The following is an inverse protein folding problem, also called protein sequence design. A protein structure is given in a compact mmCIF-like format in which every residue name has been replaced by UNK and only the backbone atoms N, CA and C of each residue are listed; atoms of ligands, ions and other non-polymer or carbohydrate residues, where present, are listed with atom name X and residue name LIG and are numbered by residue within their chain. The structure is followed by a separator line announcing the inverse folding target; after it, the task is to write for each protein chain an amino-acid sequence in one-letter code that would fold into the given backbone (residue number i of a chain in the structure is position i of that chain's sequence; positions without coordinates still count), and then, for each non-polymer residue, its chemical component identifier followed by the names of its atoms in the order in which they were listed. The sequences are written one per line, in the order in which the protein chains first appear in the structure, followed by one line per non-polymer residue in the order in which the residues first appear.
data_IF_789615138943
#
_entry.id   IF_789615138943
#
_cell.length_a   1.000
_cell.length_b   1.000
_cell.length_c   1.000
_cell.angle_alpha   90.00
_cell.angle_beta   90.00
_cell.angle_gamma   90.00
#
_symmetry.space_group_name_H-M   'P 1'
#
loop_
_entity.id
_entity.type
_entity.pdbx_description
1 polymer ?
#
# COMPACT_ATOMS: atom_id res chain seq x y z
N UNK A 1 -2.34 46.63 -7.07
CA UNK A 1 -1.08 46.35 -7.91
C UNK A 1 -0.22 46.72 -6.77
N UNK A 2 1.23 45.87 -6.59
CA UNK A 2 1.88 44.94 -7.87
C UNK A 2 1.76 43.68 -7.05
N UNK A 3 1.29 42.80 -7.14
CA UNK A 3 2.13 41.90 -8.14
C UNK A 3 3.65 41.02 -7.42
N UNK A 4 3.98 40.00 -7.07
CA UNK A 4 4.98 39.13 -6.49
C UNK A 4 5.46 38.36 -7.80
N UNK A 5 6.43 38.95 -8.32
CA UNK A 5 7.27 38.37 -9.61
C UNK A 5 8.11 37.04 -9.26
N UNK A 6 7.71 36.01 -10.31
CA UNK A 6 8.30 34.50 -10.01
C UNK A 6 9.43 34.43 -10.32
N UNK A 7 10.51 35.70 -10.22
CA UNK A 7 11.98 35.18 -10.65
C UNK A 7 12.61 35.84 -9.20
N UNK A 8 13.17 35.20 -8.14
CA UNK A 8 13.97 35.13 -7.49
C UNK A 8 13.79 33.51 -6.72
N UNK A 9 14.03 32.48 -6.99
CA UNK A 9 15.23 32.00 -6.15
C UNK A 9 15.89 30.49 -6.62
N UNK A 10 16.63 31.02 -7.91
CA UNK A 10 17.94 30.27 -8.32
C UNK A 10 19.04 31.47 -8.90
N UNK A 11 19.57 31.94 -7.90
CA UNK A 11 21.12 32.37 -7.64
C UNK A 11 21.71 31.93 -6.55
N UNK A 12 22.51 30.61 -6.69
CA UNK A 12 24.26 30.93 -6.17
C UNK A 12 24.64 29.61 -6.44
N UNK A 13 25.69 29.50 -7.18
CA UNK A 13 26.92 30.27 -7.53
C UNK A 13 27.11 29.36 -9.17
N UNK A 14 27.79 30.78 -9.53
CA UNK A 14 28.79 30.49 -10.73
C UNK A 14 29.90 31.32 -10.49
N UNK A 15 30.79 31.02 -10.01
CA UNK A 15 32.05 31.99 -10.66
C UNK A 15 32.82 32.11 -11.37
N UNK A 16 33.41 33.25 -12.08
CA UNK A 16 33.97 33.35 -13.09
C UNK A 16 35.38 33.60 -12.30
N UNK A 17 36.48 33.42 -12.77
CA UNK A 17 38.06 33.24 -12.04
C UNK A 17 38.46 34.14 -13.28
N UNK A 18 39.20 35.27 -13.00
CA UNK A 18 39.47 36.33 -14.21
C UNK A 18 41.28 35.43 -14.63
N UNK A 19 41.90 35.25 -15.59
CA UNK A 19 43.04 34.57 -15.82
C UNK A 19 44.01 36.17 -15.92
N UNK A 20 45.48 35.57 -14.97
CA UNK A 20 46.11 36.21 -15.14
C UNK A 20 47.46 35.60 -15.65
N UNK A 21 48.28 35.84 -16.25
CA UNK A 21 49.42 35.31 -17.02
C UNK A 21 50.65 35.59 -15.92
N UNK A 22 51.21 34.26 -16.11
CA UNK A 22 52.22 34.45 -15.20
C UNK A 22 53.28 33.37 -15.45
N UNK A 23 54.30 32.87 -16.31
CA UNK A 23 54.97 32.17 -16.52
C UNK A 23 55.82 30.85 -15.51
N UNK A 24 56.18 29.92 -15.78
CA UNK A 24 57.23 29.39 -15.54
C UNK A 24 56.55 28.25 -14.80
N UNK A 25 57.05 26.81 -15.44
CA UNK A 25 57.85 25.75 -15.05
C UNK A 25 57.31 24.22 -15.43
N UNK A 26 58.05 23.45 -16.70
CA UNK A 26 57.29 22.50 -17.18
C UNK A 26 57.83 21.36 -16.27
N UNK A 27 57.56 21.04 -14.97
CA UNK A 27 57.37 19.69 -14.53
C UNK A 27 56.82 18.88 -15.56
N UNK A 28 57.30 17.40 -16.39
CA UNK A 28 56.60 16.40 -16.54
C UNK A 28 55.98 15.58 -15.26
N UNK A 29 54.56 15.32 -15.32
CA UNK A 29 54.07 14.75 -14.57
C UNK A 29 53.58 13.47 -15.14
N UNK A 30 54.11 12.27 -15.34
CA UNK A 30 53.71 10.80 -15.55
C UNK A 30 52.27 10.97 -15.15
N UNK A 31 51.02 10.74 -15.85
CA UNK A 31 49.53 10.67 -16.08
C UNK A 31 49.39 9.05 -15.55
N UNK A 32 48.86 9.22 -14.10
CA UNK A 32 48.92 8.38 -12.98
C UNK A 32 47.75 7.20 -13.84
N UNK A 33 48.07 6.30 -13.62
CA UNK A 33 47.30 4.85 -14.17
C UNK A 33 46.20 5.08 -13.42
N UNK A 34 45.39 4.89 -13.85
CA UNK A 34 43.81 4.86 -13.25
C UNK A 34 44.10 3.11 -12.68
N UNK A 35 43.75 2.91 -11.62
CA UNK A 35 43.71 1.22 -10.80
C UNK A 35 42.38 0.51 -11.90
N UNK A 36 42.53 -0.54 -12.04
CA UNK A 36 41.22 -1.54 -12.71
C UNK A 36 40.12 -1.43 -11.55
N UNK A 37 39.13 -1.79 -12.13
CA UNK A 37 38.07 -1.14 -11.12
C UNK A 37 37.83 -2.99 -10.46
N UNK A 38 37.48 -2.95 -9.59
CA UNK A 38 37.72 -3.95 -8.37
C UNK A 38 36.02 -4.46 -8.94
N UNK A 39 36.22 -5.96 -9.19
CA UNK A 39 35.07 -6.53 -10.02
C UNK A 39 34.63 -6.88 -8.90
N UNK A 40 32.76 -6.77 -9.36
CA UNK A 40 31.53 -6.86 -8.69
C UNK A 40 31.41 -7.65 -8.02
N UNK A 41 30.82 -8.23 -6.57
CA UNK A 41 30.57 -9.16 -6.13
C UNK A 41 29.38 -10.47 -7.14
N UNK A 42 30.40 -11.40 -7.35
CA UNK A 42 29.25 -12.02 -8.43
C UNK A 42 27.98 -12.37 -7.61
N UNK A 43 26.54 -12.40 -7.91
CA UNK A 43 25.33 -12.33 -7.29
C UNK A 43 25.47 -13.86 -7.04
N UNK A 44 25.66 -13.83 -5.68
CA UNK A 44 25.07 -15.15 -4.60
C UNK A 44 23.88 -15.01 -5.05
N UNK A 45 23.88 -16.93 -5.49
CA UNK A 45 22.52 -17.44 -6.03
C UNK A 45 21.54 -17.58 -4.81
N UNK A 46 20.10 -16.38 -5.02
CA UNK A 46 20.02 -16.48 -3.16
C UNK A 46 18.45 -16.88 -3.78
N UNK A 47 18.85 -18.06 -2.84
CA UNK A 47 17.81 -19.70 -2.74
C UNK A 47 16.32 -18.86 -2.97
N UNK A 48 15.69 -19.51 -4.10
CA UNK A 48 14.09 -18.93 -4.33
C UNK A 48 13.67 -18.83 -2.81
N UNK A 49 13.21 -17.90 -2.33
CA UNK A 49 12.51 -17.78 -1.36
C UNK A 49 11.30 -18.41 -1.12
N UNK A 50 10.57 -19.14 -0.26
CA UNK A 50 8.98 -19.72 -0.34
C UNK A 50 8.52 -18.20 -0.42
N UNK A 51 7.69 -17.43 -0.79
CA UNK A 51 6.58 -16.58 -0.89
C UNK A 51 5.52 -17.27 -0.47
N UNK A 52 4.80 -16.62 0.85
CA UNK A 52 3.23 -17.55 0.72
C UNK A 52 2.18 -15.85 1.50
N UNK A 53 1.09 -16.13 1.17
CA UNK A 53 0.41 -14.77 1.57
C UNK A 53 -0.58 -15.62 2.44
N UNK A 54 -1.25 -14.93 3.21
CA UNK A 54 -2.40 -15.46 4.02
C UNK A 54 -3.25 -13.86 3.81
N UNK A 55 -4.33 -14.51 3.61
CA UNK A 55 -5.36 -13.37 3.59
C UNK A 55 -6.11 -13.00 5.14
N UNK A 56 -5.73 -11.81 5.69
CA UNK A 56 -6.60 -11.97 6.99
C UNK A 56 -8.31 -10.41 6.85
N UNK A 57 -8.42 -10.93 5.62
CA UNK A 57 -9.88 -10.51 5.80
C UNK A 57 -9.78 -9.20 5.31
N UNK A 58 -10.99 -8.32 5.09
CA UNK A 58 -10.74 -6.91 4.23
C UNK A 58 -9.95 -6.81 3.29
N UNK A 59 -8.70 -5.70 2.58
CA UNK A 59 -8.03 -5.63 2.35
C UNK A 59 -6.21 -6.30 2.98
N UNK A 60 -6.71 -7.33 3.92
CA UNK A 60 -5.58 -6.93 4.88
C UNK A 60 -4.72 -8.37 4.65
N UNK A 61 -3.54 -8.39 4.14
CA UNK A 61 -2.24 -9.55 4.13
C UNK A 61 -1.42 -9.76 4.38
N UNK A 62 -1.05 -10.64 4.87
CA UNK A 62 0.76 -11.16 5.46
C UNK A 62 1.41 -11.72 4.23
N UNK A 63 2.56 -11.37 4.59
CA UNK A 63 3.91 -11.54 2.79
C UNK A 63 4.78 -12.15 3.69
N UNK A 64 4.78 -13.19 3.43
CA UNK A 64 6.00 -14.05 3.86
C UNK A 64 7.28 -13.96 2.86
N UNK A 65 8.36 -13.53 3.32
CA UNK A 65 9.09 -13.48 1.89
C UNK A 65 10.70 -13.66 2.84
N UNK A 66 10.97 -15.16 2.38
CA UNK A 66 11.50 -15.52 3.27
C UNK A 66 11.83 -15.61 4.89
N UNK A 67 12.84 -14.82 5.91
CA UNK A 67 12.63 -14.46 6.90
C UNK A 67 11.86 -12.69 7.18
N UNK A 68 11.44 -12.40 6.08
CA UNK A 68 10.76 -10.89 6.30
C UNK A 68 9.06 -11.19 6.24
N UNK A 69 8.98 -10.22 6.68
CA UNK A 69 7.56 -10.13 6.63
C UNK A 69 6.82 -8.64 6.35
N UNK A 70 6.22 -8.44 5.10
CA UNK A 70 5.21 -7.70 4.77
C UNK A 70 3.95 -7.46 5.01
N UNK A 71 3.23 -6.76 5.48
CA UNK A 71 1.77 -6.73 6.30
C UNK A 71 1.28 -5.46 4.73
N UNK A 72 -0.06 -6.08 4.49
CA UNK A 72 -0.66 -4.52 3.56
C UNK A 72 -2.12 -4.48 4.61
N UNK A 73 -2.38 -3.46 4.93
CA UNK A 73 -3.81 -2.99 5.78
C UNK A 73 -4.24 -3.92 6.97
N UNK A 74 -3.32 -4.46 7.53
CA UNK A 74 -3.82 -5.29 8.42
C UNK A 74 -5.08 -5.07 9.74
N UNK A 75 -5.90 -5.42 9.67
CA UNK A 75 -6.67 -4.94 10.25
C UNK A 75 -7.56 -6.76 10.96
N UNK A 76 -6.97 -6.72 12.16
CA UNK A 76 -7.65 -8.25 13.05
C UNK A 76 -8.50 -7.50 14.07
N UNK A 77 -8.61 -6.46 14.52
CA UNK A 77 -9.37 -5.79 15.90
C UNK A 77 -10.79 -6.23 15.52
N UNK A 78 -11.65 -5.73 13.91
CA UNK A 78 -12.78 -6.17 13.70
C UNK A 78 -13.62 -6.17 14.36
N UNK A 79 -13.82 -4.80 15.26
CA UNK A 79 -14.86 -3.83 16.01
C UNK A 79 -16.05 -4.26 15.08
N UNK A 80 -17.22 -3.91 16.02
CA UNK A 80 -18.96 -3.75 15.71
C UNK A 80 -18.89 -2.46 15.46
N UNK A 81 -19.09 -1.86 14.31
CA UNK A 81 -19.63 -0.23 14.04
C UNK A 81 -21.31 -0.06 13.84
N UNK A 82 -21.88 -1.69 13.55
CA UNK A 82 -23.10 -1.68 13.59
C UNK A 82 -23.07 -1.79 11.73
N UNK A 83 -21.96 -2.02 10.93
CA UNK A 83 -22.07 -1.69 9.32
C UNK A 83 -22.51 -2.79 9.34
N UNK A 84 -22.76 -4.18 9.56
CA UNK A 84 -23.66 -5.53 9.12
C UNK A 84 -24.64 -5.75 10.09
N UNK A 85 -24.65 -5.19 11.26
CA UNK A 85 -25.59 -5.65 12.62
C UNK A 85 -26.90 -4.65 12.27
N UNK A 86 -27.03 -3.45 12.36
CA UNK A 86 -27.60 -2.51 12.42
C UNK A 86 -27.81 -0.99 11.82
N UNK A 87 -27.55 0.11 12.61
CA UNK A 87 -27.45 1.70 12.00
C UNK A 87 -25.94 1.58 11.90
N UNK A 88 -25.21 1.50 11.24
CA UNK A 88 -23.46 2.35 11.09
C UNK A 88 -23.39 3.65 12.18
N UNK A 89 -22.45 3.37 13.38
CA UNK A 89 -22.10 4.06 14.22
C UNK A 89 -20.69 4.92 13.80
N UNK A 90 -21.01 6.24 13.33
CA UNK A 90 -19.09 6.63 13.07
C UNK A 90 -18.84 7.15 14.19
N UNK A 91 -19.36 7.07 15.58
CA UNK A 91 -18.54 7.65 16.98
C UNK A 91 -17.92 6.18 17.67
N UNK A 92 -18.23 4.80 16.69
CA UNK A 92 -17.82 4.10 17.73
C UNK A 92 -16.04 4.12 18.05
N UNK A 93 -16.15 3.69 19.15
CA UNK A 93 -14.79 3.92 20.09
C UNK A 93 -13.77 3.04 19.11
N UNK A 94 -12.47 3.45 18.76
CA UNK A 94 -11.03 2.63 18.40
C UNK A 94 -10.56 1.47 19.37
N UNK A 95 -10.74 0.71 19.22
CA UNK A 95 -10.81 -0.80 20.34
C UNK A 95 -9.48 -1.64 19.30
N UNK A 96 -8.14 -1.45 19.61
CA UNK A 96 -7.09 -2.50 19.09
C UNK A 96 -6.80 -3.99 20.16
N UNK A 97 -7.58 -4.75 19.43
CA UNK A 97 -7.38 -6.47 19.78
C UNK A 97 -6.14 -7.04 20.22
N UNK A 98 -5.34 -6.61 21.22
CA UNK A 98 -3.93 -7.47 21.43
C UNK A 98 -3.64 -8.45 21.13
N UNK A 99 -4.66 -9.34 22.17
CA UNK A 99 -4.69 -10.80 22.30
C UNK A 99 -4.97 -11.34 20.76
N UNK A 100 -6.01 -10.56 20.10
CA UNK A 100 -5.96 -11.42 18.62
C UNK A 100 -4.59 -10.89 17.71
N UNK A 101 -3.81 -10.02 17.64
CA UNK A 101 -3.02 -9.25 17.10
C UNK A 101 -1.32 -9.97 17.28
N UNK A 102 -1.34 -10.25 18.46
CA UNK A 102 -0.08 -10.49 19.49
C UNK A 102 0.20 -11.65 18.63
N UNK A 103 -0.71 -13.03 18.50
CA UNK A 103 -0.58 -13.90 18.36
C UNK A 103 -0.22 -14.10 17.44
N UNK A 104 -0.32 -12.92 15.86
CA UNK A 104 -0.43 -13.27 14.50
C UNK A 104 0.68 -12.61 14.09
N UNK A 105 1.22 -11.75 14.33
CA UNK A 105 1.77 -10.53 14.43
C UNK A 105 3.29 -10.51 15.01
N UNK A 106 4.06 -11.25 14.74
CA UNK A 106 5.50 -11.83 14.93
C UNK A 106 6.72 -10.58 14.88
N UNK A 107 7.13 -10.87 13.16
CA UNK A 107 8.30 -10.15 13.31
C UNK A 107 7.95 -9.30 11.42
N UNK A 108 6.79 -8.59 11.40
CA UNK A 108 6.67 -7.46 10.35
C UNK A 108 8.02 -6.56 10.09
N UNK A 109 8.13 -6.27 9.34
CA UNK A 109 9.31 -5.27 9.14
C UNK A 109 8.81 -4.19 8.32
N UNK A 110 8.32 -4.26 7.36
CA UNK A 110 6.89 -3.13 6.67
C UNK A 110 5.90 -2.81 6.70
N UNK A 111 4.76 -2.14 6.78
CA UNK A 111 3.25 -2.18 7.26
C UNK A 111 3.24 -1.18 5.48
N UNK A 112 2.47 -1.58 4.91
CA UNK A 112 1.46 -0.80 3.48
C UNK A 112 0.55 -0.68 4.08
N UNK A 113 0.11 0.72 3.83
CA UNK A 113 -0.97 1.60 4.13
C UNK A 113 -1.81 1.97 2.84
N UNK A 114 -3.01 1.46 2.16
CA UNK A 114 -3.23 1.80 1.50
C UNK A 114 -4.29 3.29 1.61
N UNK A 115 -5.06 3.24 2.80
CA UNK A 115 -5.58 4.51 3.17
C UNK A 115 -6.52 4.35 4.19
N UNK A 116 -6.30 5.28 5.17
CA UNK A 116 -6.47 5.67 6.69
C UNK A 116 -7.82 5.57 7.30
N UNK A 117 -8.69 4.67 6.70
CA UNK A 117 -9.91 4.03 7.40
C UNK A 117 -9.63 3.07 8.28
N UNK A 118 -10.55 3.00 9.36
CA UNK A 118 -10.10 2.13 10.45
C UNK A 118 -10.45 0.53 10.03
N UNK A 119 -10.83 0.07 8.98
CA UNK A 119 -10.77 -1.22 8.83
C UNK A 119 -9.01 -1.68 7.91
N UNK A 120 -8.79 -0.16 7.71
CA UNK A 120 -7.30 -0.69 7.17
C UNK A 120 -6.31 -0.10 8.32
N UNK A 121 -6.30 0.59 8.93
CA UNK A 121 -5.37 1.72 9.47
C UNK A 121 -5.20 1.54 11.34
N UNK A 122 -6.39 0.90 11.82
CA UNK A 122 -6.75 1.03 13.24
C UNK A 122 -5.78 0.49 14.04
N UNK A 123 -5.34 -1.13 13.70
CA UNK A 123 -4.10 -1.82 14.03
C UNK A 123 -2.84 -1.42 14.08
N UNK A 124 -2.49 -0.40 12.57
CA UNK A 124 -1.36 -0.05 11.90
C UNK A 124 -0.10 0.31 13.41
N UNK A 125 -1.00 1.11 14.18
CA UNK A 125 0.28 2.18 15.37
C UNK A 125 0.97 0.99 16.05
N UNK A 126 -0.16 -0.16 17.00
CA UNK A 126 0.34 -1.24 17.70
C UNK A 126 1.27 -2.13 17.49
N UNK A 127 1.20 -2.60 16.02
CA UNK A 127 1.65 -3.71 15.18
C UNK A 127 3.13 -3.00 15.52
N UNK A 128 3.42 -1.55 14.57
CA UNK A 128 4.45 -1.39 14.10
C UNK A 128 5.20 -0.76 15.68
N UNK A 129 4.50 -0.52 16.42
CA UNK A 129 5.27 0.12 18.14
C UNK A 129 5.15 -1.67 18.79
N UNK A 130 4.92 -2.61 18.26
CA UNK A 130 5.23 -4.05 18.70
C UNK A 130 6.46 -4.90 18.13
N UNK A 131 6.40 -4.34 16.57
CA UNK A 131 7.46 -5.20 16.22
C UNK A 131 8.47 -4.44 15.33
N UNK A 132 8.27 -3.15 15.66
CA UNK A 132 9.10 -1.88 15.07
C UNK A 132 9.15 -1.75 13.28
N UNK A 133 8.17 -2.70 13.05
CA UNK A 133 8.34 -2.16 11.55
C UNK A 133 8.02 -0.36 10.98
N UNK A 134 8.85 -0.80 9.79
CA UNK A 134 8.55 0.95 8.63
C UNK A 134 6.71 0.83 8.49
N UNK A 135 5.94 1.89 8.83
CA UNK A 135 5.01 2.64 7.95
C UNK A 135 4.96 2.70 6.73
N UNK A 136 4.52 2.08 5.65
CA UNK A 136 4.50 3.34 4.72
C UNK A 136 3.11 3.78 3.68
N UNK A 137 2.66 5.14 3.83
CA UNK A 137 1.12 5.71 3.57
C UNK A 137 1.20 6.60 2.95
N UNK A 138 -0.11 7.37 2.94
CA UNK A 138 -0.11 8.75 2.80
C UNK A 138 0.68 9.75 3.75
N UNK A 139 0.48 10.90 3.55
CA UNK A 139 1.37 11.97 4.28
C UNK A 139 -0.09 11.95 5.62
N UNK A 140 -1.66 11.65 5.56
CA UNK A 140 -2.55 11.15 6.72
C UNK A 140 -2.12 9.98 7.17
N UNK A 141 -1.88 8.84 7.32
CA UNK A 141 -1.11 7.99 7.64
C UNK A 141 -0.15 8.04 8.49
N UNK A 142 1.33 8.83 8.21
CA UNK A 142 2.32 9.27 8.73
C UNK A 142 1.78 10.15 9.90
N UNK A 143 1.22 11.39 9.94
CA UNK A 143 0.20 12.27 11.05
C UNK A 143 -0.52 11.46 11.73
N UNK A 144 -1.26 10.47 11.39
CA UNK A 144 -1.68 9.72 12.48
C UNK A 144 -1.11 8.50 13.04
N UNK A 145 0.16 7.92 12.54
CA UNK A 145 0.95 7.66 13.08
C UNK A 145 1.76 8.30 14.06
N UNK A 146 1.72 9.62 14.09
CA UNK A 146 3.12 10.63 15.15
C UNK A 146 1.72 10.63 16.21
N UNK A 147 0.33 10.86 15.87
CA UNK A 147 -0.76 10.85 16.84
C UNK A 147 -0.95 9.50 17.54
N UNK A 148 -0.74 8.30 17.34
CA UNK A 148 -0.29 7.50 18.65
C UNK A 148 0.99 7.35 18.72
N UNK A 149 2.01 8.41 18.65
CA UNK A 149 3.13 7.67 19.39
C UNK A 149 4.36 7.07 18.31
N UNK A 150 3.84 6.92 17.37
CA UNK A 150 4.97 5.96 16.73
C UNK A 150 5.62 6.81 16.13
N UNK A 151 7.16 6.40 16.58
CA UNK A 151 8.38 7.44 16.38
C UNK A 151 8.57 7.70 14.51
N UNK A 152 8.67 8.96 14.32
CA UNK A 152 8.64 9.16 12.73
C UNK A 152 9.82 8.71 12.08
N UNK A 153 11.03 7.85 12.77
CA UNK A 153 11.82 6.94 12.32
C UNK A 153 10.89 5.60 11.94
N UNK A 154 9.74 5.35 11.78
CA UNK A 154 9.14 4.29 11.37
C UNK A 154 8.60 4.69 10.46
N UNK A 155 7.87 5.73 10.52
CA UNK A 155 7.18 6.32 9.22
C UNK A 155 7.86 6.82 7.80
N UNK A 156 6.97 6.65 6.87
CA UNK A 156 7.46 7.09 5.47
C UNK A 156 5.99 7.47 4.65
N UNK A 157 6.08 8.34 4.32
CA UNK A 157 5.02 9.13 3.69
C UNK A 157 5.30 8.78 1.95
N UNK A 158 4.35 8.64 1.48
CA UNK A 158 4.49 8.35 0.07
C UNK A 158 3.10 8.69 -0.74
N UNK A 159 3.06 8.95 -1.78
CA UNK A 159 2.10 9.32 -2.92
C UNK A 159 1.47 9.04 -4.03
N UNK A 160 2.51 8.10 -4.42
CA UNK A 160 2.45 7.22 -5.70
C UNK A 160 3.50 7.80 -6.62
N UNK A 161 4.17 6.82 -7.64
CA UNK A 161 5.23 6.87 -8.47
C UNK A 161 6.63 6.34 -7.80
N UNK A 162 6.76 5.83 -6.71
CA UNK A 162 7.86 5.80 -5.86
C UNK A 162 8.16 3.71 -6.39
N UNK A 163 8.95 3.79 -6.14
CA UNK A 163 9.55 2.41 -6.40
C UNK A 163 10.49 2.14 -4.60
N UNK A 164 10.24 1.60 -4.36
CA UNK A 164 11.30 1.57 -3.10
C UNK A 164 11.84 -0.43 -3.22
N UNK A 165 13.30 -0.31 -2.96
CA UNK A 165 13.84 -1.53 -2.72
C UNK A 165 14.31 -1.64 -1.59
N UNK A 166 13.89 -3.17 -1.23
CA UNK A 166 13.76 -3.82 0.28
C UNK A 166 15.26 -4.98 -0.40
N UNK A 167 15.53 -5.13 -1.36
CA UNK A 167 16.51 -5.90 -1.54
C UNK A 167 16.49 -7.35 -2.08
N UNK A 168 15.28 -8.19 -1.35
CA UNK A 168 14.53 -9.26 -2.04
C UNK A 168 13.50 -9.11 -2.23
N UNK A 169 12.61 -8.29 -2.32
CA UNK A 169 11.64 -7.42 -2.75
C UNK A 169 11.77 -6.16 -3.29
N UNK A 170 10.37 -5.42 -4.30
CA UNK A 170 10.72 -4.00 -4.52
C UNK A 170 9.10 -3.68 -4.32
N UNK A 171 8.58 -2.61 -3.65
CA UNK A 171 7.16 -2.04 -3.82
C UNK A 171 7.66 -0.91 -4.34
N UNK A 172 6.23 -0.84 -5.36
CA UNK A 172 6.07 0.33 -6.40
C UNK A 172 5.01 1.00 -5.65
N UNK A 173 4.57 1.91 -5.16
CA UNK A 173 3.40 2.82 -5.05
C UNK A 173 2.98 3.51 -6.19
N UNK A 174 1.44 3.42 -5.95
CA UNK A 174 0.50 3.69 -7.10
C UNK A 174 -0.54 4.32 -6.82
N UNK A 175 -0.60 5.95 -7.22
CA UNK A 175 -1.76 6.51 -6.61
C UNK A 175 -2.52 5.72 -7.24
N UNK A 176 -3.87 6.18 -6.41
CA UNK A 176 -5.30 5.60 -6.39
C UNK A 176 -6.35 6.32 -6.03
N UNK A 177 -7.60 5.69 -6.29
CA UNK A 177 -8.82 6.64 -5.96
C UNK A 177 -9.59 5.73 -4.77
N UNK A 178 -10.45 6.52 -3.94
CA UNK A 178 -11.48 5.50 -3.53
C UNK A 178 -12.57 5.32 -3.54
N UNK A 179 -13.71 4.12 -3.88
CA UNK A 179 -14.89 4.17 -4.09
C UNK A 179 -15.98 5.18 -3.63
N UNK A 180 -16.59 5.17 -4.28
CA UNK A 180 -17.79 6.68 -4.30
C UNK A 180 -19.33 5.75 -3.75
N UNK A 181 -20.05 6.72 -2.70
CA UNK A 181 -20.91 6.38 -2.62
C UNK A 181 -22.22 7.15 -3.72
N UNK A 182 -23.70 6.42 -3.49
CA UNK A 182 -24.67 7.43 -4.42
C UNK A 182 -24.39 8.88 -4.72
N UNK A 183 -23.72 9.72 -4.06
CA UNK A 183 -23.76 11.52 -3.77
C UNK A 183 -22.17 11.61 -4.31
N UNK A 184 -21.65 10.80 -5.08
CA UNK A 184 -20.59 10.68 -5.34
C UNK A 184 -19.13 11.47 -4.25
N UNK A 185 -19.32 11.15 -2.81
CA UNK A 185 -18.44 11.17 -1.84
C UNK A 185 -17.85 10.10 -1.75
N UNK A 186 -16.88 10.11 -0.54
CA UNK A 186 -16.34 8.81 -0.06
C UNK A 186 -16.62 9.18 1.82
N UNK A 187 -16.55 7.96 2.36
CA UNK A 187 -16.48 8.05 3.57
C UNK A 187 -15.90 8.45 4.68
N UNK A 188 -16.06 9.35 5.45
CA UNK A 188 -14.72 10.24 6.37
C UNK A 188 -13.83 10.81 5.34
N UNK A 189 -14.18 12.16 4.57
CA UNK A 189 -13.58 12.44 3.56
C UNK A 189 -12.56 13.71 4.62
N UNK A 190 -10.99 13.53 3.99
CA UNK A 190 -10.26 14.44 4.40
C UNK A 190 -8.76 13.96 4.43
N UNK A 191 -7.67 15.02 5.06
CA UNK A 191 -6.61 14.62 4.82
C UNK A 191 -5.91 15.34 6.05
N UNK A 192 -4.99 14.79 6.51
CA UNK A 192 -4.12 15.37 7.76
C UNK A 192 -2.72 15.51 7.36
N UNK A 193 -2.51 16.92 7.53
CA UNK A 193 -1.05 17.33 6.91
C UNK A 193 -0.11 18.17 7.95
N UNK A 194 -0.72 17.92 9.66
CA UNK A 194 -0.04 18.18 10.89
C UNK A 194 -0.54 17.25 12.11
N UNK A 195 0.04 16.77 12.45
CA UNK A 195 -0.42 15.90 13.65
C UNK A 195 -1.31 16.09 14.70
N UNK A 196 -2.35 15.50 14.44
CA UNK A 196 -3.86 15.39 15.04
C UNK A 196 -3.71 15.53 16.40
N UNK A 197 -4.75 15.71 17.38
CA UNK A 197 -5.40 14.57 18.63
C UNK A 197 -5.17 13.49 17.80
N UNK A 198 -4.98 12.53 19.31
CA UNK A 198 -4.54 11.13 19.25
C UNK A 198 -6.38 10.69 18.70
N UNK A 199 -6.55 10.23 17.70
CA UNK A 199 -8.31 9.62 16.68
C UNK A 199 -8.90 8.51 18.44
N UNK A 200 -10.45 8.90 18.37
CA UNK A 200 -10.75 8.09 19.44
C UNK A 200 -12.05 6.97 18.47
N UNK A 201 -12.19 7.95 17.67
CA UNK A 201 -13.51 6.68 16.96
C UNK A 201 -13.03 6.70 15.71
N UNK A 202 -14.08 5.46 14.55
CA UNK A 202 -13.71 5.69 13.36
C UNK A 202 -13.82 6.63 12.72
N UNK A 203 -14.74 7.51 12.58
CA UNK A 203 -15.01 9.00 12.36
C UNK A 203 -13.54 9.79 12.20
N UNK A 204 -12.61 9.66 13.07
CA UNK A 204 -11.68 10.64 13.23
C UNK A 204 -10.54 9.78 12.56
N UNK A 205 -10.65 8.53 11.60
CA UNK A 205 -9.39 8.25 10.61
C UNK A 205 -10.14 8.48 9.22
N UNK A 206 -10.02 9.77 8.88
CA UNK A 206 -10.44 10.23 7.41
C UNK A 206 -9.69 9.24 6.20
N UNK A 207 -10.34 8.95 5.28
CA UNK A 207 -9.95 8.30 3.93
C UNK A 207 -8.63 8.39 3.53
N UNK A 208 -8.06 9.84 3.72
CA UNK A 208 -6.70 10.54 3.86
C UNK A 208 -5.47 10.16 2.70
N UNK A 209 -6.43 10.42 1.26
CA UNK A 209 -6.33 9.59 -0.21
C UNK A 209 -5.81 8.09 -0.04
N UNK A 210 -5.80 7.61 -1.27
CA UNK A 210 -5.67 6.19 -1.61
C UNK A 210 -4.72 5.72 -2.24
N UNK A 211 -4.01 4.62 -1.91
CA UNK A 211 -2.87 4.07 -2.91
C UNK A 211 -3.29 2.33 -3.25
N UNK A 212 -2.81 2.04 -3.78
CA UNK A 212 -2.22 0.76 -4.46
C UNK A 212 -0.56 0.53 -3.91
N UNK A 213 -0.39 -1.11 -4.07
CA UNK A 213 0.81 -0.75 -4.22
C UNK A 213 1.16 -2.41 -5.16
N UNK A 214 1.75 -2.13 -5.67
CA UNK A 214 2.68 -3.80 -6.46
C UNK A 214 3.91 -4.18 -5.73
N UNK A 215 3.69 -5.38 -4.71
CA UNK A 215 5.30 -5.94 -4.37
C UNK A 215 5.54 -6.92 -5.54
N UNK A 216 7.27 -6.84 -5.71
CA UNK A 216 7.41 -7.47 -6.86
C UNK A 216 8.64 -8.51 -6.09
N UNK A 217 8.45 -10.19 -5.88
CA UNK A 217 9.59 -10.89 -4.98
C UNK A 217 10.38 -11.32 -5.91
N UNK A 218 11.57 -10.85 -5.69
CA UNK A 218 12.92 -11.82 -6.56
C UNK A 218 12.60 -13.54 -7.06
N UNK A 219 12.47 -13.40 -8.16
CA UNK A 219 12.61 -14.82 -8.45
C UNK A 219 11.51 -15.67 -8.20
N UNK A 220 10.18 -14.67 -7.83
CA UNK A 220 8.89 -15.27 -7.56
C UNK A 220 7.64 -14.06 -7.71
N UNK A 221 6.40 -14.16 -7.79
CA UNK A 221 5.69 -13.61 -8.26
C UNK A 221 5.57 -11.84 -7.86
N UNK A 222 4.69 -10.98 -9.27
CA UNK A 222 4.34 -9.89 -8.79
C UNK A 222 2.86 -9.63 -8.42
N UNK A 223 2.39 -8.87 -6.97
CA UNK A 223 1.27 -8.89 -6.73
C UNK A 223 0.74 -7.53 -6.18
N UNK A 224 -0.12 -7.18 -7.03
CA UNK A 224 -1.01 -6.17 -6.98
C UNK A 224 -1.85 -5.56 -5.44
N UNK A 225 -2.08 -5.03 -5.00
CA UNK A 225 -2.92 -4.71 -3.89
C UNK A 225 -3.63 -3.67 -4.59
N UNK A 226 -4.88 -3.53 -4.52
CA UNK A 226 -5.63 -2.41 -4.13
C UNK A 226 -6.34 -1.52 -3.37
N UNK A 227 -6.65 -0.79 -2.92
CA UNK A 227 -6.50 0.11 -1.95
C UNK A 227 -8.16 0.02 -1.21
N UNK A 228 -8.77 0.18 -2.40
CA UNK A 228 -10.23 0.22 -2.63
C UNK A 228 -10.85 0.17 -4.00
N UNK A 229 -12.16 0.26 -3.87
CA UNK A 229 -12.63 0.03 -5.38
C UNK A 229 -12.92 1.07 -6.46
N UNK A 230 -12.01 2.34 -6.89
CA UNK A 230 -11.53 2.64 -7.73
C UNK A 230 -10.36 2.99 -8.13
N UNK A 231 -9.66 3.40 -9.35
CA UNK A 231 -8.80 3.01 -9.83
C UNK A 231 -8.43 4.80 -10.49
N UNK A 232 -6.80 5.32 -10.48
CA UNK A 232 -6.59 6.11 -11.22
C UNK A 232 -5.87 5.19 -12.42
N UNK A 233 -6.63 5.32 -13.67
CA UNK A 233 -6.31 4.24 -14.46
C UNK A 233 -4.62 4.15 -15.02
N UNK A 234 -4.49 5.47 -15.17
CA UNK A 234 -3.05 6.11 -16.10
C UNK A 234 -2.18 5.44 -15.74
N UNK A 235 -2.11 5.79 -14.17
CA UNK A 235 -1.24 5.25 -13.22
C UNK A 235 -0.75 3.40 -12.75
N UNK A 236 -1.32 2.94 -13.71
CA UNK A 236 -1.12 1.31 -13.67
C UNK A 236 -0.69 0.90 -14.93
N UNK A 237 -0.05 1.72 -15.77
CA UNK A 237 0.40 1.67 -17.23
C UNK A 237 1.68 0.66 -16.72
N UNK A 238 2.06 -0.14 -17.58
CA UNK A 238 3.19 -1.28 -17.31
C UNK A 238 3.43 -1.70 -16.06
N UNK A 239 2.52 -1.85 -15.56
CA UNK A 239 2.36 -2.56 -13.78
C UNK A 239 2.64 -4.27 -13.87
N UNK A 240 1.55 -4.74 -14.87
CA UNK A 240 1.22 -6.24 -15.42
C UNK A 240 1.45 -7.40 -14.27
N UNK A 241 0.89 -7.16 -13.32
CA UNK A 241 1.36 -7.64 -12.37
C UNK A 241 0.92 -9.33 -12.73
N UNK A 242 1.42 -10.32 -12.16
CA UNK A 242 0.98 -11.81 -12.12
C UNK A 242 -0.26 -12.72 -11.46
N UNK A 243 -0.51 -11.63 -10.30
CA UNK A 243 -1.67 -11.76 -9.25
C UNK A 243 -1.94 -10.33 -9.04
N UNK A 244 -3.56 -9.93 -9.35
CA UNK A 244 -4.41 -8.51 -8.59
C UNK A 244 -5.42 -9.07 -7.37
N UNK A 245 -4.95 -8.02 -6.39
CA UNK A 245 -5.67 -8.39 -5.35
C UNK A 245 -6.74 -7.46 -5.28
N UNK A 246 -8.14 -7.89 -5.70
CA UNK A 246 -8.95 -6.86 -6.03
C UNK A 246 -10.41 -6.64 -5.24
N UNK A 247 -10.35 -5.73 -4.55
CA UNK A 247 -11.16 -5.10 -3.55
C UNK A 247 -12.41 -5.11 -4.29
N UNK A 248 -13.62 -5.96 -3.53
CA UNK A 248 -15.00 -5.74 -4.36
C UNK A 248 -15.57 -4.27 -3.92
N UNK A 249 -16.33 -4.10 -5.13
CA UNK A 249 -17.02 -2.57 -5.28
C UNK A 249 -18.27 -2.90 -4.58
N UNK A 250 -18.22 -2.01 -2.99
CA UNK A 250 -20.12 -1.78 -2.74
C UNK A 250 -20.96 -1.13 -3.30
N UNK A 251 -20.75 -0.14 -4.53
CA UNK A 251 -21.71 0.62 -5.46
C UNK A 251 -21.21 0.54 -6.59
N UNK A 252 -22.36 0.68 -7.48
CA UNK A 252 -22.13 1.18 -8.82
C UNK A 252 -21.66 2.54 -9.31
N UNK A 253 -21.68 3.05 -8.65
CA UNK A 253 -21.65 4.34 -8.71
C UNK A 253 -19.95 5.04 -9.36
N UNK A 254 -19.21 4.18 -9.26
CA UNK A 254 -17.81 4.01 -9.70
C UNK A 254 -18.11 3.40 -11.25
N UNK A 255 -17.65 3.80 -11.97
CA UNK A 255 -17.94 4.03 -13.82
C UNK A 255 -17.00 2.53 -13.57
N UNK A 256 -17.38 1.87 -14.64
CA UNK A 256 -16.56 0.79 -15.34
C UNK A 256 -15.06 0.07 -14.60
N UNK A 257 -15.11 0.01 -12.87
CA UNK A 257 -14.46 -0.05 -12.25
C UNK A 257 -13.62 -1.39 -12.81
N UNK A 258 -13.69 -2.50 -12.69
CA UNK A 258 -13.30 -4.11 -13.05
C UNK A 258 -12.87 -3.82 -14.53
N UNK A 259 -13.34 -3.39 -15.89
CA UNK A 259 -12.96 -2.76 -16.67
C UNK A 259 -11.60 -1.80 -16.89
N UNK A 260 -11.67 -0.93 -16.05
CA UNK A 260 -10.62 0.18 -16.38
C UNK A 260 -9.65 -0.82 -15.45
N UNK A 261 -9.56 -1.43 -14.35
CA UNK A 261 -8.56 -1.84 -13.20
C UNK A 261 -7.95 -2.98 -13.91
N UNK A 262 -8.97 -4.24 -14.63
CA UNK A 262 -8.26 -5.20 -15.30
C UNK A 262 -7.64 -4.97 -16.73
N UNK A 263 -8.05 -4.23 -17.50
CA UNK A 263 -7.16 -3.73 -19.01
C UNK A 263 -6.20 -2.73 -18.09
N UNK A 264 -5.95 -1.90 -17.24
CA UNK A 264 -4.95 -1.17 -16.42
C UNK A 264 -4.12 -2.36 -16.17
N UNK A 265 -4.38 -2.96 -15.95
CA UNK A 265 -2.92 -4.78 -14.60
C UNK A 265 -2.84 -5.37 -16.21
N UNK A 266 -3.32 -5.29 -17.49
CA UNK A 266 -2.98 -6.28 -18.33
C UNK A 266 -3.82 -7.48 -18.29
N UNK A 267 -4.81 -7.65 -17.65
CA UNK A 267 -5.24 -8.22 -17.37
C UNK A 267 -4.83 -9.58 -16.60
N UNK A 268 -4.13 -9.58 -15.14
CA UNK A 268 -3.75 -10.70 -14.40
C UNK A 268 -4.04 -12.29 -14.25
N UNK A 269 -2.51 -13.18 -14.26
CA UNK A 269 -3.27 -14.43 -14.52
C UNK A 269 -4.25 -15.09 -13.04
N UNK A 270 -4.49 -14.16 -12.20
CA UNK A 270 -4.82 -14.69 -11.06
C UNK A 270 -5.68 -12.80 -10.30
N UNK A 271 -7.23 -13.00 -10.60
CA UNK A 271 -7.50 -12.09 -9.24
C UNK A 271 -7.82 -12.63 -7.95
N UNK A 272 -7.72 -12.08 -7.53
CA UNK A 272 -8.40 -12.46 -5.93
C UNK A 272 -8.94 -11.67 -5.42
N UNK A 273 -10.49 -12.44 -4.98
CA UNK A 273 -11.47 -11.31 -4.51
C UNK A 273 -11.25 -10.98 -2.99
N UNK A 274 -11.36 -9.77 -3.02
CA UNK A 274 -11.39 -9.19 -1.23
C UNK A 274 -12.35 -8.36 -0.96
N UNK A 275 -11.98 -7.74 0.16
CA UNK A 275 -12.92 -6.73 1.11
C UNK A 275 -14.58 -7.21 0.69
N UNK A 276 -14.52 -8.51 1.04
CA UNK A 276 -16.08 -8.81 0.60
C UNK A 276 -16.71 -9.61 1.85
N UNK A 277 -15.85 -10.06 2.99
CA UNK A 277 -16.02 -10.59 4.04
C UNK A 277 -17.27 -9.40 4.86
N UNK A 278 -17.90 -10.40 6.25
CA UNK A 278 -18.16 -9.43 7.06
C UNK A 278 -16.88 -9.23 8.18
N UNK A 279 -16.47 -7.66 8.02
CA UNK A 279 -15.09 -6.98 8.98
C UNK A 279 -15.35 -6.64 10.27
N UNK A 280 -16.71 -7.26 11.05
CA UNK A 280 -17.00 -7.28 12.03
C UNK A 280 -17.38 -8.21 12.45
N UNK A 281 -16.91 -9.39 12.61
CA UNK A 281 -16.72 -10.81 12.85
C UNK A 281 -15.75 -11.31 13.51
N UNK A 282 -15.34 -12.39 13.72
CA UNK A 282 -13.77 -12.57 14.03
C UNK A 282 -13.41 -13.72 12.96
N UNK A 283 -12.35 -14.00 13.00
CA UNK A 283 -12.14 -14.75 11.28
C UNK A 283 -12.50 -16.11 11.92
N UNK A 284 -13.36 -16.43 11.43
CA UNK A 284 -13.73 -18.10 11.20
C UNK A 284 -13.90 -18.24 9.72
N UNK A 285 -13.00 -19.32 9.36
CA UNK A 285 -13.13 -20.14 7.93
C UNK A 285 -14.54 -21.11 8.02
N UNK A 286 -15.34 -21.39 6.67
CA UNK A 286 -14.86 -20.40 5.90
C UNK A 286 -15.85 -19.02 6.30
N UNK A 287 -15.13 -17.62 5.73
CA UNK A 287 -15.38 -16.58 6.25
C UNK A 287 -16.65 -15.91 5.69
N UNK A 288 -16.86 -15.38 7.27
CA UNK A 288 -18.72 -15.18 7.03
C UNK A 288 -18.76 -14.10 5.71
N UNK A 289 -20.24 -13.90 5.39
CA UNK A 289 -20.11 -12.52 4.30
C UNK A 289 -21.82 -12.87 4.73
N UNK A 290 -21.86 -11.32 4.58
CA UNK A 290 -23.58 -10.92 4.50
C UNK A 290 -24.29 -11.09 3.37
N UNK A 291 -25.48 -11.18 3.53
CA UNK A 291 -26.71 -11.68 2.24
C UNK A 291 -26.13 -10.89 1.01
N UNK A 292 -26.25 -9.56 1.15
CA UNK A 292 -26.19 -8.76 0.01
C UNK A 292 -24.93 -8.56 -0.31
N UNK A 293 -23.42 -8.87 0.40
CA UNK A 293 -22.14 -9.16 -0.09
C UNK A 293 -22.17 -10.46 -0.85
N UNK A 294 -22.70 -11.40 -0.51
CA UNK A 294 -22.31 -12.76 -1.61
C UNK A 294 -22.95 -12.35 -2.84
N UNK A 295 -24.20 -11.61 -3.17
CA UNK A 295 -24.57 -11.49 -4.10
C UNK A 295 -23.48 -10.67 -5.26
N UNK A 296 -23.06 -8.86 -4.20
CA UNK A 296 -21.90 -8.56 -4.90
C UNK A 296 -20.99 -9.37 -5.68
N UNK A 297 -20.02 -10.46 -4.42
CA UNK A 297 -18.88 -11.19 -4.62
C UNK A 297 -19.46 -11.87 -5.81
N UNK A 298 -20.56 -12.55 -6.52
CA UNK A 298 -20.67 -13.49 -7.57
C UNK A 298 -20.67 -12.73 -8.77
N UNK A 299 -21.36 -11.63 -8.64
CA UNK A 299 -21.69 -10.68 -9.67
C UNK A 299 -20.06 -10.12 -10.03
N UNK A 300 -19.37 -9.65 -9.03
CA UNK A 300 -17.98 -9.41 -9.18
C UNK A 300 -17.20 -10.64 -9.72
N UNK A 301 -17.49 -11.86 -9.46
CA UNK A 301 -16.56 -12.96 -10.29
C UNK A 301 -17.20 -13.16 -11.30
N UNK A 302 -18.45 -13.32 -11.86
CA UNK A 302 -18.64 -13.48 -13.26
C UNK A 302 -18.33 -12.40 -14.09
N UNK A 303 -18.27 -11.16 -13.30
CA UNK A 303 -17.93 -10.05 -14.58
C UNK A 303 -16.39 -9.99 -14.60
N UNK A 304 -15.50 -10.75 -13.71
CA UNK A 304 -13.78 -11.10 -14.24
C UNK A 304 -14.24 -12.26 -14.81
N UNK A 305 -14.53 -13.20 -14.88
CA UNK A 305 -15.06 -14.20 -15.74
C UNK A 305 -15.09 -13.43 -17.03
N UNK A 306 -15.77 -12.75 -17.54
CA UNK A 306 -16.22 -12.08 -18.48
C UNK A 306 -15.70 -11.32 -19.44
N UNK A 307 -14.23 -10.23 -18.54
CA UNK A 307 -13.72 -9.08 -19.12
C UNK A 307 -12.83 -9.71 -19.14
N UNK A 308 -11.72 -10.94 -18.26
CA UNK A 308 -10.72 -11.32 -18.47
C UNK A 308 -10.74 -13.01 -18.37
N UNK A 309 -11.07 -13.89 -19.16
CA UNK A 309 -11.99 -14.73 -19.81
C UNK A 309 -10.46 -15.61 -19.15
N UNK A 310 -8.96 -15.01 -19.22
CA UNK A 310 -8.04 -15.94 -19.55
C UNK A 310 -7.70 -15.86 -17.82
N UNK A 311 -8.27 -15.09 -17.01
CA UNK A 311 -7.74 -15.16 -15.15
C UNK A 311 -8.32 -16.11 -14.73
N UNK A 312 -7.87 -16.76 -13.46
CA UNK A 312 -8.21 -17.46 -12.60
C UNK A 312 -8.94 -16.57 -11.45
N UNK A 313 -10.06 -16.96 -11.16
CA UNK A 313 -10.54 -16.20 -9.94
C UNK A 313 -10.53 -16.73 -8.43
N UNK A 314 -10.18 -16.46 -8.01
CA UNK A 314 -9.62 -16.97 -6.25
C UNK A 314 -10.35 -16.37 -5.36
N UNK A 315 -11.11 -16.87 -4.57
CA UNK A 315 -12.02 -16.33 -3.51
C UNK A 315 -11.12 -16.81 -2.44
N UNK A 316 -10.34 -16.16 -1.65
CA UNK A 316 -9.48 -16.47 -0.04
C UNK A 316 -10.32 -16.86 0.95
N UNK A 317 -9.70 -17.98 1.74
CA UNK A 317 -10.04 -18.08 3.24
C UNK A 317 -8.97 -17.38 3.76
N UNK A 318 -9.06 -16.83 5.46
CA UNK A 318 -8.31 -16.78 6.47
C UNK A 318 -7.15 -17.61 6.79
N UNK A 319 -6.14 -16.56 6.71
CA UNK A 319 -5.03 -17.63 7.65
C UNK A 319 -4.27 -18.85 6.32
N UNK A 320 -5.24 -19.12 5.01
CA UNK A 320 -4.51 -20.01 4.14
C UNK A 320 -3.57 -19.31 3.27
N UNK A 321 -2.15 -20.30 3.23
CA UNK A 321 -1.28 -19.93 2.22
C UNK A 321 -1.35 -20.10 1.15
N UNK A 322 -1.58 -18.91 0.41
CA UNK A 322 -1.33 -19.25 -0.36
C UNK A 322 0.10 -19.07 -1.57
N UNK A 323 0.02 -19.62 -2.96
CA UNK A 323 1.37 -19.76 -3.72
C UNK A 323 0.97 -18.83 -4.63
N UNK A 324 1.54 -18.24 -5.25
CA UNK A 324 0.81 -18.03 -6.86
C UNK A 324 2.95 -17.83 -7.26
#
# INVERSE_FOLDING_TARGET
MPSLDRRRFLRDAATTALVSAGGLAATSATPAQAAPPAAAPAPTTRRRGAVSFRWWGTAGWRVDIGDRTVLVDPYLSRIDTGLFTGPFNPTTALTVRTDVIDARVDRAMTVLVTHTHWDHFMDVPHIAGRTGARVFGTLTAYHLGLAYGVPSTQLSAVKGGEVLDFGDHSVEVVGSLHSRNPSYSVAFPGVRVSQPAQPATIGDLPEGDTLGYLLRVDGGPSVYFTGASDVAERNLTGLAPDVAMVAMQNATTTGDYLPRLLAGLDYPKVVVAVHWDNFETKLQNPPPVAPADRIRLDDMIAAVRRISPRSRVLVPEYETAYHF
#
